data_IF_077040027503
#
_entry.id   IF_077040027503
#
_cell.length_a   1.000
_cell.length_b   1.000
_cell.length_c   1.000
_cell.angle_alpha   90.00
_cell.angle_beta   90.00
_cell.angle_gamma   90.00
#
_symmetry.space_group_name_H-M   'P 1'
#
loop_
_entity.id
_entity.type
_entity.pdbx_description
1 polymer ?
#
# COMPACT_ATOMS: atom_id res chain seq x y z
N UNK A 1 20.81 10.68 -20.66
CA UNK A 1 19.55 10.52 -19.96
C UNK A 1 18.46 10.86 -20.82
N UNK A 2 17.65 10.15 -20.62
CA UNK A 2 16.44 10.56 -21.38
C UNK A 2 15.36 11.09 -20.90
N UNK A 3 15.19 12.37 -21.58
CA UNK A 3 13.96 13.43 -20.44
C UNK A 3 13.04 13.13 -20.47
N UNK A 4 12.49 12.98 -19.13
CA UNK A 4 11.08 12.96 -19.04
C UNK A 4 10.30 14.07 -19.89
N UNK A 5 9.14 14.00 -20.26
CA UNK A 5 8.27 14.95 -21.47
C UNK A 5 6.83 14.99 -20.54
N UNK A 6 7.42 15.92 -19.86
CA UNK A 6 6.15 16.21 -18.40
C UNK A 6 5.05 16.54 -19.17
N UNK A 7 4.63 17.31 -20.89
CA UNK A 7 3.43 17.45 -21.64
C UNK A 7 2.79 15.77 -21.69
N UNK A 8 3.31 14.84 -22.27
CA UNK A 8 2.57 13.68 -22.86
C UNK A 8 2.11 13.41 -21.04
N UNK A 9 3.18 13.68 -19.77
CA UNK A 9 2.50 13.16 -18.27
C UNK A 9 1.06 13.74 -18.29
N UNK A 10 1.06 14.95 -18.49
CA UNK A 10 0.17 16.09 -18.18
C UNK A 10 -1.22 15.70 -18.87
N UNK A 11 -1.13 15.28 -20.38
CA UNK A 11 -1.93 14.79 -20.97
C UNK A 11 -2.76 13.68 -20.42
N UNK A 12 -2.30 12.86 -19.97
CA UNK A 12 -2.26 11.16 -19.66
C UNK A 12 -3.23 11.24 -18.20
N UNK A 13 -2.35 12.36 -17.52
CA UNK A 13 -3.44 12.48 -16.13
C UNK A 13 -5.37 13.37 -16.07
N UNK A 14 -5.04 14.04 -17.37
CA UNK A 14 -5.70 15.07 -17.54
C UNK A 14 -6.79 13.78 -18.11
N UNK A 15 -6.40 13.11 -18.95
CA UNK A 15 -7.73 12.11 -19.14
C UNK A 15 -7.89 10.74 -18.62
N UNK A 16 -6.92 10.74 -17.78
CA UNK A 16 -7.45 9.66 -16.57
C UNK A 16 -8.57 10.46 -15.60
N UNK A 17 -8.50 11.65 -15.05
CA UNK A 17 -9.28 12.69 -14.74
C UNK A 17 -10.55 12.86 -15.21
N UNK A 18 -10.30 13.03 -16.08
CA UNK A 18 -11.50 13.14 -16.98
C UNK A 18 -12.68 12.29 -16.72
N UNK A 19 -12.05 10.86 -16.81
CA UNK A 19 -13.07 9.98 -16.85
C UNK A 19 -13.26 9.15 -15.40
N UNK A 20 -12.36 9.63 -14.73
CA UNK A 20 -12.89 9.49 -13.07
C UNK A 20 -13.88 10.91 -12.68
N UNK A 21 -13.59 11.84 -13.28
CA UNK A 21 -14.79 12.89 -13.02
C UNK A 21 -16.40 12.22 -13.52
N UNK A 22 -16.19 11.68 -14.34
CA UNK A 22 -17.41 11.50 -15.44
C UNK A 22 -18.37 10.64 -13.98
N UNK A 23 -17.71 9.69 -13.30
CA UNK A 23 -18.69 9.34 -12.44
C UNK A 23 -19.30 10.06 -11.21
N UNK A 24 -18.91 11.20 -11.12
CA UNK A 24 -19.21 12.11 -10.06
C UNK A 24 -20.80 12.80 -10.81
N UNK A 25 -20.71 13.15 -12.12
CA UNK A 25 -21.92 13.48 -13.04
C UNK A 25 -23.19 12.60 -12.56
N UNK A 26 -22.73 10.84 -13.06
CA UNK A 26 -23.41 9.95 -12.43
C UNK A 26 -24.17 9.41 -11.38
N UNK A 27 -23.51 9.82 -10.23
CA UNK A 27 -23.48 9.24 -8.90
C UNK A 27 -22.81 10.28 -8.03
N UNK A 28 -23.50 11.11 -7.84
CA UNK A 28 -22.79 12.27 -6.86
C UNK A 28 -22.69 11.76 -5.63
N UNK A 29 -24.15 10.69 -5.02
CA UNK A 29 -24.23 10.47 -3.56
C UNK A 29 -22.47 9.23 -3.09
N UNK A 30 -22.20 8.76 -3.95
CA UNK A 30 -21.09 8.00 -3.88
C UNK A 30 -19.27 8.80 -3.56
N UNK A 31 -19.27 10.24 -4.04
CA UNK A 31 -18.52 10.66 -3.68
C UNK A 31 -18.48 10.83 -1.78
N UNK A 32 -19.62 11.64 -1.87
CA UNK A 32 -19.77 11.78 -0.17
C UNK A 32 -19.93 10.71 0.73
N UNK A 33 -20.10 9.40 0.28
CA UNK A 33 -20.00 8.38 0.97
C UNK A 33 -18.55 7.68 1.15
N UNK A 34 -17.40 8.06 0.15
CA UNK A 34 -16.23 7.43 0.44
C UNK A 34 -15.35 8.35 1.35
N UNK A 35 -15.78 9.75 0.95
CA UNK A 35 -15.10 10.86 1.69
C UNK A 35 -15.59 10.15 3.36
N UNK A 36 -16.71 10.49 4.06
CA UNK A 36 -17.21 10.24 5.61
C UNK A 36 -16.90 8.65 5.98
N UNK A 37 -16.91 7.75 4.96
CA UNK A 37 -16.29 6.45 5.27
C UNK A 37 -14.29 6.79 5.78
N UNK A 38 -13.91 7.38 4.93
CA UNK A 38 -12.38 7.68 4.82
C UNK A 38 -12.47 8.77 6.03
N UNK A 39 -13.56 9.65 6.55
CA UNK A 39 -13.48 10.73 7.53
C UNK A 39 -13.04 12.08 7.22
N UNK A 40 -13.37 12.45 6.42
CA UNK A 40 -13.15 13.74 5.19
C UNK A 40 -11.71 13.54 5.37
N UNK A 41 -10.79 12.53 5.00
CA UNK A 41 -9.50 12.50 5.32
C UNK A 41 -8.85 12.75 3.48
N UNK A 42 -9.72 12.60 2.59
CA UNK A 42 -9.70 12.59 1.27
C UNK A 42 -11.34 13.63 0.20
N UNK A 43 -10.46 14.08 -0.61
CA UNK A 43 -12.05 13.95 -1.48
C UNK A 43 -12.28 13.18 -2.39
N UNK A 44 -13.05 12.77 -3.16
CA UNK A 44 -13.93 11.45 -4.15
C UNK A 44 -14.16 12.11 -5.12
N UNK A 45 -14.02 11.45 -6.48
CA UNK A 45 -14.95 11.49 -7.48
C UNK A 45 -16.40 10.30 -7.39
N UNK A 46 -16.40 9.56 -6.46
CA UNK A 46 -17.33 8.65 -5.52
C UNK A 46 -16.59 7.30 -6.92
N UNK A 47 -15.98 6.78 -7.43
CA UNK A 47 -15.27 5.67 -7.85
C UNK A 47 -14.85 4.90 -6.54
N UNK A 48 -15.39 3.46 -6.67
CA UNK A 48 -14.99 2.42 -5.35
C UNK A 48 -13.82 1.61 -5.98
N UNK A 49 -13.01 1.39 -5.00
CA UNK A 49 -11.71 0.79 -5.72
C UNK A 49 -11.85 -0.37 -7.05
N UNK A 50 -12.69 -1.38 -7.12
CA UNK A 50 -12.93 -1.90 -8.42
C UNK A 50 -13.21 -1.30 -9.55
N UNK A 51 -14.22 -0.32 -9.34
CA UNK A 51 -14.86 1.07 -10.77
C UNK A 51 -13.36 1.42 -10.70
N UNK A 52 -12.44 1.73 -10.44
CA UNK A 52 -11.15 2.61 -10.56
C UNK A 52 -9.76 1.45 -11.46
N UNK A 53 -9.86 0.39 -11.33
CA UNK A 53 -9.48 -0.56 -11.51
C UNK A 53 -10.02 -1.20 -12.47
N UNK A 54 -10.91 -1.16 -13.33
CA UNK A 54 -12.01 -1.20 -14.18
C UNK A 54 -11.63 -0.34 -15.64
N UNK A 55 -11.54 1.28 -14.73
CA UNK A 55 -11.45 2.40 -15.45
C UNK A 55 -10.00 2.27 -16.15
N UNK A 56 -9.12 1.90 -15.19
CA UNK A 56 -7.73 1.77 -15.77
C UNK A 56 -7.43 1.01 -16.41
N UNK A 57 -7.95 -0.29 -16.60
CA UNK A 57 -8.02 -1.64 -17.49
C UNK A 57 -8.36 -1.09 -19.10
N UNK A 58 -9.58 -0.10 -18.86
CA UNK A 58 -10.20 0.38 -19.87
C UNK A 58 -9.55 1.57 -20.76
N UNK A 59 -8.88 2.14 -20.01
CA UNK A 59 -7.99 3.22 -20.59
C UNK A 59 -6.53 2.65 -20.89
N UNK A 60 -5.92 1.42 -20.04
CA UNK A 60 -4.51 0.75 -21.05
C UNK A 60 -4.81 0.21 -22.46
N UNK A 61 -5.90 -0.50 -22.24
CA UNK A 61 -6.59 -1.16 -23.94
C UNK A 61 -6.71 0.10 -25.02
N UNK A 62 -7.25 0.96 -25.14
CA UNK A 62 -7.48 1.29 -26.72
C UNK A 62 -6.53 2.83 -26.14
N UNK A 63 -5.67 2.77 -25.29
CA UNK A 63 -4.60 3.74 -25.41
C UNK A 63 -3.35 3.47 -25.82
N UNK A 64 -3.19 2.91 -27.10
CA UNK A 64 -1.62 2.27 -27.56
C UNK A 64 -0.70 3.34 -27.22
N UNK A 65 -0.85 4.90 -27.23
CA UNK A 65 0.15 5.83 -26.51
C UNK A 65 0.26 5.46 -25.00
N UNK A 66 -0.50 5.21 -23.77
CA UNK A 66 -0.04 4.84 -22.95
C UNK A 66 1.35 3.44 -22.81
N UNK A 67 0.74 2.32 -23.69
CA UNK A 67 1.90 1.54 -23.65
C UNK A 67 2.92 2.67 -24.18
N UNK A 68 2.99 3.55 -25.27
CA UNK A 68 4.40 3.74 -25.86
C UNK A 68 5.22 4.97 -24.49
N UNK A 69 4.39 5.35 -23.12
CA UNK A 69 5.30 5.72 -22.20
C UNK A 69 6.50 4.77 -21.75
N UNK A 70 7.63 5.86 -21.69
CA UNK A 70 8.58 4.85 -20.85
C UNK A 70 8.36 4.25 -19.66
N UNK A 71 9.29 3.52 -19.33
CA UNK A 71 9.24 3.37 -17.41
C UNK A 71 9.03 4.41 -16.50
N UNK A 72 10.13 4.96 -17.28
CA UNK A 72 10.25 6.21 -16.21
C UNK A 72 8.85 7.55 -16.20
N UNK A 73 8.06 7.51 -17.48
CA UNK A 73 7.67 8.65 -17.83
C UNK A 73 6.05 7.54 -17.31
N UNK A 74 5.90 6.61 -16.86
CA UNK A 74 4.88 6.06 -16.00
C UNK A 74 5.09 5.80 -14.73
N UNK A 75 6.27 5.88 -14.37
CA UNK A 75 5.94 6.45 -12.72
C UNK A 75 6.22 7.36 -12.56
N UNK A 76 6.63 8.81 -13.22
CA UNK A 76 6.34 10.05 -13.24
C UNK A 76 5.14 10.79 -13.09
N UNK A 77 3.97 9.24 -13.70
CA UNK A 77 1.94 9.61 -14.24
C UNK A 77 2.21 9.19 -12.69
N UNK A 78 2.92 7.93 -12.24
CA UNK A 78 2.28 7.87 -10.83
C UNK A 78 2.26 8.39 -9.48
N UNK A 79 3.64 8.72 -9.55
CA UNK A 79 3.45 10.25 -8.57
C UNK A 79 2.86 11.50 -8.82
N UNK A 80 2.55 12.11 -9.68
CA UNK A 80 1.60 12.64 -10.10
C UNK A 80 0.31 12.83 -9.72
N UNK A 81 -0.57 11.15 -10.04
CA UNK A 81 -1.68 10.80 -9.40
C UNK A 81 -1.24 10.82 -7.98
N UNK A 82 -0.29 10.37 -7.49
CA UNK A 82 -0.51 9.93 -6.01
C UNK A 82 -0.60 11.62 -5.00
N UNK A 83 0.33 12.79 -5.95
CA UNK A 83 0.34 13.97 -4.98
C UNK A 83 -1.08 14.66 -5.51
N UNK A 84 -2.46 13.63 -5.92
CA UNK A 84 -3.90 14.46 -6.18
C UNK A 84 -4.38 14.66 -4.62
N UNK A 85 -5.18 15.43 -4.29
CA UNK A 85 -6.39 15.60 -3.18
C UNK A 85 -6.98 14.37 -3.37
N UNK A 86 -7.65 14.13 -4.68
CA UNK A 86 -8.48 12.89 -4.73
C UNK A 86 -8.05 11.77 -4.57
N UNK A 87 -8.66 10.97 -3.81
CA UNK A 87 -8.67 9.03 -3.32
C UNK A 87 -8.74 8.37 -4.86
N UNK A 88 -9.80 8.35 -5.48
CA UNK A 88 -9.79 8.06 -6.94
C UNK A 88 -8.42 8.51 -7.77
N UNK A 89 -7.62 9.44 -7.70
CA UNK A 89 -6.10 9.63 -8.66
C UNK A 89 -5.20 8.54 -7.98
N UNK A 90 -5.02 8.83 -6.41
CA UNK A 90 -4.33 8.14 -5.51
C UNK A 90 -4.64 6.85 -5.72
N UNK A 91 -5.69 5.89 -5.64
CA UNK A 91 -5.95 4.38 -5.98
C UNK A 91 -5.34 4.17 -7.69
N UNK A 92 -5.81 5.30 -8.44
CA UNK A 92 -5.03 4.78 -9.98
C UNK A 92 -3.41 5.04 -9.70
N UNK A 93 -2.76 5.76 -9.29
CA UNK A 93 -1.49 5.67 -9.16
C UNK A 93 -0.76 4.42 -8.51
N UNK A 94 -1.46 3.79 -7.34
CA UNK A 94 -1.14 1.95 -7.30
C UNK A 94 -1.80 1.37 -8.13
N UNK A 95 -2.36 1.50 -8.99
CA UNK A 95 -2.76 0.84 -10.32
C UNK A 95 -1.40 0.93 -11.17
N UNK A 96 -0.97 2.17 -11.49
CA UNK A 96 0.17 2.40 -12.61
C UNK A 96 1.23 1.69 -11.74
N UNK A 97 1.83 1.73 -10.34
CA UNK A 97 2.63 1.27 -9.60
C UNK A 97 2.72 -0.09 -9.93
N UNK A 98 1.53 -1.09 -9.53
CA UNK A 98 1.40 -2.46 -9.96
C UNK A 98 1.06 -2.70 -11.06
N UNK A 99 1.05 -1.93 -12.46
CA UNK A 99 1.38 -2.18 -13.82
C UNK A 99 2.57 -2.44 -14.21
N UNK A 100 4.19 -1.41 -13.42
CA UNK A 100 5.01 -1.24 -13.90
C UNK A 100 6.39 -1.63 -12.66
N UNK A 101 5.78 -3.16 -11.78
CA UNK A 101 6.65 -2.98 -10.49
C UNK A 101 7.71 -3.35 -10.92
N UNK A 102 7.64 -4.95 -12.01
CA UNK A 102 8.59 -5.27 -12.64
C UNK A 102 10.12 -4.91 -13.00
N UNK A 103 9.99 -3.39 -13.37
CA UNK A 103 11.37 -2.91 -14.16
C UNK A 103 11.26 -1.72 -13.28
N UNK A 104 10.52 -1.18 -11.79
CA UNK A 104 11.21 -0.44 -10.57
C UNK A 104 12.27 -0.72 -10.07
N UNK A 105 13.48 0.33 -9.94
CA UNK A 105 14.74 0.33 -9.60
C UNK A 105 14.85 0.39 -8.20
N UNK A 106 15.85 -0.26 -7.48
CA UNK A 106 15.69 0.43 -6.20
C UNK A 106 16.15 2.04 -6.13
N UNK A 107 16.53 2.63 -7.14
CA UNK A 107 17.03 4.12 -6.77
C UNK A 107 15.28 4.81 -6.97
N UNK A 108 14.49 4.24 -7.70
CA UNK A 108 13.04 4.73 -7.85
C UNK A 108 11.84 4.04 -6.53
N UNK A 109 12.25 3.04 -6.03
CA UNK A 109 11.94 2.44 -4.86
C UNK A 109 11.90 3.54 -3.45
N UNK A 110 13.35 3.73 -3.54
CA UNK A 110 13.60 5.05 -2.59
C UNK A 110 13.36 6.27 -2.42
N UNK A 111 12.92 6.76 -4.04
CA UNK A 111 11.82 7.95 -4.50
C UNK A 111 10.82 7.71 -3.97
N UNK A 112 9.98 6.76 -4.51
CA UNK A 112 8.69 6.60 -3.90
C UNK A 112 8.80 6.72 -2.76
N UNK A 113 9.48 6.15 -2.08
CA UNK A 113 9.13 6.50 -0.37
C UNK A 113 9.37 7.54 0.40
N UNK A 114 10.42 7.95 -0.30
CA UNK A 114 11.07 9.44 0.23
C UNK A 114 10.21 10.50 0.19
N UNK A 115 9.14 10.47 -1.50
CA UNK A 115 8.24 11.54 -1.76
C UNK A 115 7.03 11.00 -1.18
N UNK A 116 6.27 9.75 -1.06
CA UNK A 116 5.43 9.65 0.41
C UNK A 116 5.61 10.18 1.03
N UNK A 117 6.94 10.43 2.02
CA UNK A 117 7.06 10.99 3.36
C UNK A 117 7.22 12.28 3.48
N UNK A 118 8.00 12.57 2.56
CA UNK A 118 8.42 14.11 2.93
C UNK A 118 7.01 14.98 2.29
N UNK A 119 6.28 14.65 1.09
CA UNK A 119 4.98 14.99 0.66
C UNK A 119 3.71 14.86 1.63
N UNK A 120 4.02 13.80 2.59
CA UNK A 120 2.64 13.50 3.30
C UNK A 120 1.44 13.31 2.45
N UNK A 121 1.81 12.07 1.07
CA UNK A 121 0.92 12.18 0.08
C UNK A 121 -0.14 11.06 0.51
N UNK A 122 0.22 10.55 2.06
CA UNK A 122 -0.91 9.12 2.21
C UNK A 122 -1.15 9.73 3.47
N UNK A 123 -2.64 10.10 4.02
CA UNK A 123 -3.34 10.53 5.09
C UNK A 123 -4.71 9.32 5.57
N UNK A 124 -4.57 8.41 4.81
CA UNK A 124 -5.26 7.55 5.12
C UNK A 124 -5.10 5.88 4.85
N UNK A 125 -5.27 5.60 5.52
CA UNK A 125 -5.61 3.42 5.45
C UNK A 125 -5.32 2.84 4.28
N UNK A 126 -6.79 3.76 3.51
CA UNK A 126 -6.93 2.78 1.88
C UNK A 126 -5.75 3.13 1.11
N UNK A 127 -5.60 3.78 0.63
CA UNK A 127 -4.47 4.53 0.05
C UNK A 127 -3.43 3.77 0.31
N UNK A 128 -2.65 3.55 1.27
CA UNK A 128 -1.74 2.60 2.45
C UNK A 128 -2.44 1.37 1.61
N UNK A 129 -3.25 0.85 2.10
CA UNK A 129 -3.12 -0.71 1.72
C UNK A 129 -3.11 -0.85 0.28
N UNK A 130 -4.42 0.02 -0.61
CA UNK A 130 -3.92 -0.32 -1.82
C UNK A 130 -3.04 -0.35 -2.96
N UNK A 131 -1.75 0.66 -2.49
CA UNK A 131 -0.98 0.86 -2.75
C UNK A 131 0.01 -0.90 -2.33
N UNK A 132 0.17 -1.26 -1.26
CA UNK A 132 0.28 -2.64 -0.46
C UNK A 132 0.06 -3.39 -1.47
N UNK A 133 -1.42 -3.40 -2.03
CA UNK A 133 -2.03 -4.85 -2.84
C UNK A 133 -1.86 -4.88 -4.00
N UNK A 134 -0.94 -3.45 -4.60
CA UNK A 134 -1.48 -3.71 -5.98
C UNK A 134 0.10 -3.42 -6.56
N UNK A 135 1.05 -2.84 -5.41
CA UNK A 135 2.33 -2.31 -5.74
C UNK A 135 3.59 -3.63 -4.64
N UNK A 136 3.77 -3.23 -3.66
CA UNK A 136 4.42 -3.47 -2.64
C UNK A 136 4.47 -4.47 -1.84
N UNK A 137 3.27 -5.69 -2.50
CA UNK A 137 3.47 -6.88 -2.83
C UNK A 137 3.99 -7.84 -3.74
N UNK A 138 3.62 -7.51 -4.77
CA UNK A 138 4.51 -7.54 -5.78
C UNK A 138 5.91 -7.76 -6.17
N UNK A 139 6.15 -5.96 -5.66
CA UNK A 139 7.72 -5.93 -5.78
C UNK A 139 8.56 -6.73 -4.84
N UNK A 140 8.25 -6.66 -3.09
CA UNK A 140 8.96 -7.86 -2.30
C UNK A 140 8.99 -9.19 -2.56
N UNK A 141 7.77 -9.58 -3.68
CA UNK A 141 7.76 -10.89 -4.29
C UNK A 141 9.13 -10.92 -5.16
N UNK A 142 9.56 -10.10 -5.38
CA UNK A 142 10.59 -10.30 -6.79
C UNK A 142 12.10 -10.98 -6.17
N UNK A 143 12.16 -10.65 -5.19
CA UNK A 143 13.65 -10.79 -4.96
C UNK A 143 13.79 -10.83 -2.97
N UNK A 144 14.99 -11.20 -2.71
CA UNK A 144 14.77 -11.03 -0.78
C UNK A 144 15.29 -10.45 -0.69
N UNK A 145 15.97 -8.82 -1.28
CA UNK A 145 16.48 -8.07 -1.23
C UNK A 145 15.67 -6.93 -1.38
N UNK A 146 14.61 -7.20 -2.15
CA UNK A 146 13.12 -6.42 -2.12
C UNK A 146 12.09 -6.65 -1.03
N UNK A 147 12.36 -7.95 -0.59
CA UNK A 147 11.45 -7.95 0.61
C UNK A 147 12.08 -7.03 2.01
N UNK A 148 13.42 -7.20 1.76
CA UNK A 148 14.43 -6.39 2.94
C UNK A 148 13.57 -5.12 2.75
N UNK A 149 14.14 -4.37 1.66
CA UNK A 149 13.75 -2.46 0.91
C UNK A 149 12.20 -2.78 1.95
N UNK A 150 11.29 -3.52 1.69
CA UNK A 150 9.91 -3.09 2.17
C UNK A 150 9.89 -3.32 3.84
N UNK A 151 10.53 -4.40 4.15
CA UNK A 151 10.91 -4.64 5.68
C UNK A 151 11.28 -3.37 6.37
N UNK A 152 12.45 -2.47 5.58
CA UNK A 152 13.06 -1.44 6.09
C UNK A 152 12.57 0.03 6.72
N UNK A 153 11.27 -0.22 5.74
CA UNK A 153 10.60 0.80 5.97
C UNK A 153 9.84 1.08 7.49
N UNK A 154 10.03 -0.33 8.08
CA UNK A 154 9.42 -0.38 9.53
C UNK A 154 10.33 1.05 10.73
N UNK A 155 11.53 1.52 9.54
CA UNK A 155 11.97 2.28 10.69
C UNK A 155 11.60 3.73 10.78
N UNK A 156 11.02 4.01 9.91
CA UNK A 156 10.06 5.26 8.77
C UNK A 156 9.70 5.94 10.04
N UNK A 157 9.79 7.24 10.55
CA UNK A 157 9.07 8.01 11.39
C UNK A 157 7.58 8.60 11.14
N UNK A 158 7.11 8.07 9.60
CA UNK A 158 6.09 7.76 8.94
C UNK A 158 4.93 6.91 9.29
N UNK A 159 3.66 7.12 9.91
CA UNK A 159 2.79 6.55 10.15
C UNK A 159 2.73 5.48 9.26
N UNK A 160 2.16 5.54 7.66
CA UNK A 160 1.94 5.00 6.22
C UNK A 160 2.99 4.32 6.17
N UNK A 161 3.89 4.38 6.45
CA UNK A 161 5.35 3.57 5.33
C UNK A 161 5.44 2.48 6.58
N UNK A 162 5.70 2.90 7.79
CA UNK A 162 5.66 1.64 8.90
C UNK A 162 4.43 0.42 8.58
N UNK A 163 3.04 1.40 8.28
CA UNK A 163 2.01 0.90 8.11
C UNK A 163 2.03 -0.61 7.12
N UNK A 164 3.02 -0.11 5.45
CA UNK A 164 2.93 -0.59 4.89
C UNK A 164 4.16 -2.02 5.17
N UNK A 165 4.69 -1.34 5.78
CA UNK A 165 6.04 -2.63 6.30
C UNK A 165 4.84 -3.87 7.16
N UNK A 166 4.43 -3.74 7.68
CA UNK A 166 3.31 -4.54 8.29
C UNK A 166 2.12 -5.39 6.83
N UNK A 167 1.41 -4.74 6.79
CA UNK A 167 0.35 -4.62 5.63
C UNK A 167 1.18 -5.56 4.19
N UNK A 168 2.16 -5.33 3.90
CA UNK A 168 2.92 -6.45 2.98
C UNK A 168 3.46 -7.31 3.09
N UNK A 169 3.10 -7.94 4.10
CA UNK A 169 3.38 -9.52 4.73
C UNK A 169 2.25 -10.17 4.70
N UNK A 170 0.73 -9.56 5.35
CA UNK A 170 0.33 -10.47 5.88
C UNK A 170 -0.59 -11.51 5.21
N UNK A 171 -0.75 -11.56 3.88
CA UNK A 171 -1.24 -12.67 2.76
C UNK A 171 -0.05 -13.62 2.80
N UNK A 172 1.46 -13.43 2.44
CA UNK A 172 2.81 -13.97 2.32
C UNK A 172 3.24 -14.82 4.06
N UNK A 173 2.98 -14.74 5.13
CA UNK A 173 2.96 -15.36 6.15
C UNK A 173 2.53 -16.97 6.88
N UNK A 174 1.41 -16.68 5.59
CA UNK A 174 1.01 -18.26 5.54
C UNK A 174 1.66 -19.09 5.17
N UNK A 175 3.32 -18.56 4.05
CA UNK A 175 3.61 -19.59 3.61
C UNK A 175 4.74 -19.72 4.60
N UNK A 176 4.33 -19.62 5.77
CA UNK A 176 6.15 -19.89 6.50
C UNK A 176 7.26 -19.49 6.16
N UNK A 177 8.53 -20.13 6.11
CA UNK A 177 9.61 -19.80 5.44
C UNK A 177 9.70 -20.61 4.16
N UNK A 178 8.91 -21.29 3.73
CA UNK A 178 8.72 -21.80 2.41
C UNK A 178 8.47 -20.76 1.09
N UNK A 179 8.87 -21.35 -0.14
CA UNK A 179 8.70 -20.02 -1.55
C UNK A 179 7.19 -19.97 -1.50
N UNK A 180 7.16 -18.31 -1.50
CA UNK A 180 7.84 -17.54 -2.37
C UNK A 180 8.98 -16.71 -1.36
N UNK A 181 8.79 -17.09 -0.09
CA UNK A 181 9.53 -16.81 1.66
C UNK A 181 10.91 -17.37 0.88
N UNK A 182 11.42 -17.38 1.68
CA UNK A 182 12.84 -17.88 2.23
C UNK A 182 12.82 -18.01 3.78
N UNK A 183 13.95 -18.97 4.13
CA UNK A 183 14.30 -19.86 5.36
C UNK A 183 14.95 -18.40 6.28
N UNK A 184 14.03 -18.13 7.66
CA UNK A 184 13.92 -17.09 8.71
C UNK A 184 13.33 -15.80 8.04
N UNK A 185 11.96 -16.05 7.17
CA UNK A 185 11.32 -14.86 6.91
C UNK A 185 10.43 -15.02 7.96
N UNK A 186 10.12 -15.57 9.00
CA UNK A 186 9.20 -15.42 10.18
C UNK A 186 10.25 -14.91 11.27
N UNK A 187 11.20 -15.01 11.27
CA UNK A 187 12.23 -13.98 11.59
C UNK A 187 12.28 -12.79 11.47
N UNK A 188 12.38 -12.30 10.24
CA UNK A 188 11.97 -11.08 9.67
C UNK A 188 10.61 -10.25 10.39
N UNK A 189 9.85 -11.42 10.10
CA UNK A 189 8.49 -10.84 10.36
C UNK A 189 8.12 -10.27 11.94
N UNK A 190 9.04 -11.17 12.86
CA UNK A 190 8.84 -11.07 14.42
C UNK A 190 9.72 -9.55 14.54
N UNK A 191 10.67 -9.39 13.82
CA UNK A 191 11.72 -8.09 13.50
C UNK A 191 10.80 -6.73 13.40
N UNK A 192 9.76 -7.21 12.33
CA UNK A 192 9.14 -5.79 12.19
C UNK A 192 7.82 -5.77 13.49
N UNK A 193 7.34 -6.71 13.57
CA UNK A 193 6.64 -6.32 14.68
C UNK A 193 7.64 -6.00 16.10
N UNK A 194 8.60 -6.35 16.03
CA UNK A 194 9.58 -5.94 17.07
C UNK A 194 9.24 -4.07 16.76
N UNK A 195 9.85 -3.25 15.66
CA UNK A 195 10.12 -2.39 15.62
C UNK A 195 8.94 -1.32 15.80
N UNK A 196 7.51 -2.07 15.38
CA UNK A 196 6.21 -1.43 15.56
C UNK A 196 5.60 -1.53 16.79
N UNK A 197 5.55 -2.30 17.93
CA UNK A 197 5.51 -2.51 18.91
C UNK A 197 4.71 -1.44 20.12
N UNK A 198 5.67 -0.11 19.89
CA UNK A 198 6.21 1.18 21.01
C UNK A 198 5.44 2.10 20.33
N UNK A 199 4.61 2.03 18.75
CA UNK A 199 4.17 2.56 18.15
C UNK A 199 2.68 2.98 18.68
N UNK A 200 2.05 3.89 19.23
CA UNK A 200 0.59 3.94 19.60
C UNK A 200 -0.30 4.48 18.61
N UNK A 201 -0.17 4.88 17.78
CA UNK A 201 -1.27 5.07 16.71
C UNK A 201 -1.95 4.10 16.05
N UNK A 202 -2.98 3.72 15.87
CA UNK A 202 -4.11 3.33 15.66
C UNK A 202 -3.78 2.37 14.60
N UNK A 203 -3.72 3.45 13.33
CA UNK A 203 -3.19 2.17 12.50
C UNK A 203 -1.95 1.51 12.48
N UNK A 204 -1.41 1.75 12.90
CA UNK A 204 -0.26 0.88 12.96
C UNK A 204 -0.83 -0.18 14.05
N UNK A 205 -0.89 -0.08 15.53
CA UNK A 205 -1.60 -1.27 16.06
C UNK A 205 -2.40 -2.19 15.17
N UNK A 206 -3.20 -1.59 14.42
CA UNK A 206 -4.01 -2.53 13.30
C UNK A 206 -3.47 -3.47 12.64
N UNK A 207 -2.63 -2.83 11.71
CA UNK A 207 -1.72 -3.62 11.10
C UNK A 207 -0.78 -4.69 11.80
N UNK A 208 -0.08 -3.77 12.89
CA UNK A 208 0.41 -4.80 13.97
C UNK A 208 -0.79 -5.84 14.40
N UNK A 209 -1.61 -6.28 14.75
CA UNK A 209 -2.61 -6.89 15.37
C UNK A 209 -2.82 -7.80 13.90
N UNK A 210 -2.99 -7.12 12.87
CA UNK A 210 -3.26 -8.15 11.52
C UNK A 210 -1.95 -9.16 11.25
N UNK A 211 -0.75 -8.53 11.10
CA UNK A 211 0.82 -9.84 11.16
C UNK A 211 0.63 -10.73 11.83
N UNK A 212 0.47 -10.07 13.07
CA UNK A 212 0.80 -11.23 14.20
C UNK A 212 -0.53 -12.30 14.29
N UNK A 213 -1.86 -11.97 13.77
CA UNK A 213 -2.73 -12.43 14.10
C UNK A 213 -2.53 -13.96 12.70
N UNK A 214 -2.29 -13.63 11.57
CA UNK A 214 -1.49 -14.38 10.57
C UNK A 214 0.01 -14.90 10.58
N UNK A 215 0.37 -14.25 11.76
CA UNK A 215 1.57 -15.25 12.42
C UNK A 215 1.44 -16.38 13.57
N UNK A 216 0.39 -16.60 14.16
CA UNK A 216 -0.28 -17.26 15.26
C UNK A 216 -1.16 -18.67 14.72
N UNK A 217 -1.29 -18.27 13.43
CA UNK A 217 -1.59 -19.04 12.49
C UNK A 217 -0.43 -20.43 12.15
N UNK A 218 0.68 -19.95 11.73
CA UNK A 218 1.95 -20.35 11.43
C UNK A 218 3.10 -21.05 12.22
N UNK A 219 2.70 -20.21 13.43
CA UNK A 219 4.01 -20.78 14.05
C UNK A 219 2.96 -20.11 15.85
N UNK A 220 2.57 -20.53 16.26
CA UNK A 220 1.65 -20.46 17.34
C UNK A 220 2.48 -19.95 19.05
N UNK A 221 3.41 -20.96 19.26
CA UNK A 221 4.65 -20.92 20.15
C UNK A 221 5.08 -19.97 20.12
N UNK A 222 5.95 -19.16 19.03
CA UNK A 222 6.73 -17.87 18.63
C UNK A 222 6.07 -16.88 18.82
N UNK A 223 4.35 -16.99 18.48
CA UNK A 223 3.68 -16.07 18.54
C UNK A 223 2.88 -15.84 20.13
N UNK A 224 2.82 -16.56 20.39
CA UNK A 224 2.57 -16.51 22.20
C UNK A 224 3.56 -16.05 22.70
N UNK A 225 4.68 -16.77 22.71
CA UNK A 225 5.90 -16.14 23.68
C UNK A 225 6.14 -14.59 23.68
N UNK A 226 6.01 -14.59 22.09
CA UNK A 226 6.53 -12.71 21.80
C UNK A 226 4.93 -11.93 22.31
N UNK A 227 4.19 -12.88 22.56
CA UNK A 227 2.52 -11.74 23.10
C UNK A 227 2.97 -11.87 24.81
N UNK A 228 3.62 -13.10 25.45
CA UNK A 228 3.74 -12.85 26.97
C UNK A 228 5.06 -11.92 27.10
N UNK A 229 5.82 -11.45 26.46
CA UNK A 229 6.70 -10.46 26.11
C UNK A 229 6.59 -9.23 26.19
N UNK A 230 5.22 -8.46 24.98
CA UNK A 230 5.00 -7.74 24.69
C UNK A 230 3.53 -6.79 25.00
N UNK A 231 2.47 -7.60 25.42
CA UNK A 231 1.29 -7.73 25.61
C UNK A 231 1.10 -5.90 26.20
N UNK A 232 1.98 -5.68 27.29
CA UNK A 232 1.57 -4.73 28.03
C UNK A 232 1.62 -3.18 27.24
N UNK A 233 2.74 -3.51 25.75
CA UNK A 233 2.79 -2.47 24.56
C UNK A 233 1.60 -2.34 24.03
N UNK A 234 0.57 -2.98 23.94
CA UNK A 234 -0.22 -3.41 23.16
C UNK A 234 -1.59 -2.41 23.48
N UNK A 235 -2.37 -1.53 22.23
CA UNK A 235 -3.64 -1.26 22.33
C UNK A 235 -4.46 -2.56 22.83
N UNK A 236 -5.37 -1.84 23.65
CA UNK A 236 -6.83 -2.65 24.18
C UNK A 236 -7.40 -3.05 22.54
N UNK A 237 -7.73 -2.52 22.15
CA UNK A 237 -8.06 -2.86 20.43
C UNK A 237 -7.18 -4.14 19.52
N UNK A 238 -5.86 -4.51 19.85
CA UNK A 238 -5.40 -5.33 19.16
C UNK A 238 -5.13 -6.36 19.75
N UNK A 239 -5.27 -6.43 21.03
CA UNK A 239 -5.60 -7.26 22.16
C UNK A 239 -6.86 -8.00 21.49
N UNK A 240 -7.95 -7.28 21.59
CA UNK A 240 -9.49 -7.73 21.63
C UNK A 240 -9.68 -7.96 20.39
N UNK A 241 -9.09 -8.15 19.13
CA UNK A 241 -9.15 -8.16 17.99
C UNK A 241 -8.53 -10.31 17.94
N UNK A 242 -7.63 -10.03 18.28
CA UNK A 242 -6.68 -11.52 18.86
C UNK A 242 -7.40 -12.26 19.31
N UNK A 243 -7.96 -11.63 20.17
CA UNK A 243 -8.82 -12.65 21.03
C UNK A 243 -9.53 -13.47 20.41
N UNK A 244 -10.70 -12.28 19.90
CA UNK A 244 -11.83 -13.18 18.95
C UNK A 244 -11.10 -13.82 17.94
N UNK A 245 -10.01 -13.91 17.39
CA UNK A 245 -9.95 -14.63 16.27
C UNK A 245 -8.87 -16.24 16.65
N UNK A 246 -8.86 -16.29 17.93
CA UNK A 246 -8.08 -17.53 18.24
C UNK A 246 -9.52 -18.55 18.71
N UNK A 247 -10.62 -17.82 19.72
CA UNK A 247 -11.62 -18.54 20.16
C UNK A 247 -12.65 -18.91 19.00
N UNK A 248 -12.26 -19.21 17.85
CA UNK A 248 -13.04 -19.33 16.40
C UNK A 248 -12.10 -21.02 15.32
#
# INVERSE_FOLDING_TARGET
MISINEDKIDKFYNIIEAKLKATLKSKPDSSKKIESYLKDKVKSYGNNNPLIHENFKSFIKPHKQYNKLTHKEKFALALKCLRSEYFDLKLTASNILGHIYKGVTEEEFDELNHTIKEEELINEWATSDCLVSKFYKFYGMMSKENTFAIAELRKSDFLWLRRISLVSFVNRVKKGDEKPNFKGFIDLMFTICDANKQYIERFNQLALGWLLREIAVVDYDRYEKWMKKNSILMLKITSNKRKAYIMQ
#
